data_IF_896886935610
#
_entry.id   IF_896886935610
#
_cell.length_a   1.000
_cell.length_b   1.000
_cell.length_c   1.000
_cell.angle_alpha   90.00
_cell.angle_beta   90.00
_cell.angle_gamma   90.00
#
_symmetry.space_group_name_H-M   'P 1'
#
loop_
_entity.id
_entity.type
_entity.pdbx_description
1 polymer ?
#
# COMPACT_ATOMS: atom_id res chain seq x y z
N UNK A 1 27.51 6.38 2.80
CA UNK A 1 26.57 6.73 3.02
C UNK A 1 26.05 5.47 4.34
N UNK A 2 25.61 6.41 5.63
CA UNK A 2 24.92 5.69 6.09
C UNK A 2 23.41 4.87 5.80
N UNK A 3 23.15 3.70 7.09
CA UNK A 3 21.75 3.36 6.77
C UNK A 3 20.87 4.22 6.80
N UNK A 4 20.87 5.25 7.34
CA UNK A 4 20.13 6.45 7.93
C UNK A 4 19.68 7.14 6.94
N UNK A 5 21.13 7.60 6.14
CA UNK A 5 20.49 8.28 5.47
C UNK A 5 20.31 7.88 3.69
N UNK A 6 20.23 6.74 4.03
CA UNK A 6 19.24 5.99 2.60
C UNK A 6 18.08 5.85 3.18
N UNK A 7 17.49 5.33 4.30
CA UNK A 7 16.21 5.54 5.02
C UNK A 7 15.68 6.80 5.12
N UNK A 8 16.21 8.21 5.13
CA UNK A 8 15.55 9.38 4.91
C UNK A 8 15.17 9.32 3.45
N UNK A 9 16.14 9.06 2.18
CA UNK A 9 16.06 9.32 0.89
C UNK A 9 14.96 8.26 0.52
N UNK A 10 14.48 7.09 0.77
CA UNK A 10 13.36 6.58 0.45
C UNK A 10 11.90 6.86 0.91
N UNK A 11 12.32 7.46 2.48
CA UNK A 11 10.96 8.38 2.72
C UNK A 11 10.66 9.55 2.11
N UNK A 12 11.22 10.36 1.90
CA UNK A 12 11.22 11.12 0.22
C UNK A 12 10.66 10.83 -0.95
N UNK A 13 11.00 9.83 -1.27
CA UNK A 13 10.82 9.28 -2.35
C UNK A 13 9.04 8.71 -2.74
N UNK A 14 8.79 8.01 -1.62
CA UNK A 14 7.53 7.83 -1.34
C UNK A 14 6.73 8.66 -1.21
N UNK A 15 7.18 9.53 -0.50
CA UNK A 15 5.85 10.43 -0.01
C UNK A 15 5.30 11.33 -1.57
N UNK A 16 6.36 11.72 -2.45
CA UNK A 16 6.50 11.80 -3.75
C UNK A 16 6.03 11.50 -4.79
N UNK A 17 5.64 9.85 -4.19
CA UNK A 17 5.39 9.06 -5.29
C UNK A 17 3.54 9.04 -5.23
N UNK A 18 3.19 8.81 -3.82
CA UNK A 18 1.93 9.03 -3.34
C UNK A 18 1.08 10.67 -3.53
N UNK A 19 2.02 11.75 -4.33
CA UNK A 19 1.43 13.11 -4.54
C UNK A 19 1.19 13.98 -3.22
N UNK A 20 1.91 13.07 -2.00
CA UNK A 20 1.82 14.09 -0.60
C UNK A 20 2.79 15.41 -0.72
N UNK A 21 2.98 16.21 -1.15
CA UNK A 21 4.12 17.20 -0.90
C UNK A 21 4.01 17.74 1.00
N UNK A 22 2.90 17.77 1.20
CA UNK A 22 2.70 17.97 2.96
C UNK A 22 4.11 16.74 3.33
N UNK A 23 3.19 15.50 3.45
CA UNK A 23 4.78 14.42 3.57
C UNK A 23 5.93 14.58 3.46
N UNK A 24 6.26 14.98 2.22
CA UNK A 24 7.59 15.33 1.68
C UNK A 24 8.28 16.16 2.42
N UNK A 25 7.62 17.70 2.86
CA UNK A 25 7.95 18.57 3.51
C UNK A 25 7.90 18.57 4.94
N UNK A 26 7.21 18.01 5.46
CA UNK A 26 6.84 18.01 6.94
C UNK A 26 6.70 16.78 7.62
N UNK A 27 7.51 15.55 7.11
CA UNK A 27 7.33 14.36 7.75
C UNK A 27 6.23 13.55 8.77
N UNK A 28 5.38 13.80 8.47
CA UNK A 28 4.08 13.31 9.11
C UNK A 28 4.22 11.38 9.32
N UNK A 29 4.87 11.23 8.51
CA UNK A 29 6.03 9.40 9.12
C UNK A 29 7.10 9.93 9.56
N UNK A 30 6.93 9.90 10.79
CA UNK A 30 8.37 10.39 11.58
C UNK A 30 9.26 9.65 11.39
N UNK A 31 8.95 8.05 11.08
CA UNK A 31 9.76 7.22 11.44
C UNK A 31 9.09 6.30 9.30
N UNK A 32 10.77 5.27 9.61
CA UNK A 32 10.71 4.30 8.49
C UNK A 32 9.28 3.05 8.64
N UNK A 33 8.59 2.76 10.39
CA UNK A 33 7.85 2.09 10.63
C UNK A 33 6.77 2.72 10.21
N UNK A 34 6.11 4.18 10.23
CA UNK A 34 4.78 4.44 9.60
C UNK A 34 4.98 4.55 8.34
N UNK A 35 5.83 4.94 7.68
CA UNK A 35 5.90 4.99 6.41
C UNK A 35 5.71 3.22 5.77
N UNK A 36 6.25 2.25 6.33
CA UNK A 36 6.09 0.98 5.94
C UNK A 36 4.61 0.53 6.27
N UNK A 37 4.13 0.80 7.58
CA UNK A 37 2.56 0.72 7.64
C UNK A 37 1.61 1.98 6.65
N UNK A 38 1.77 3.02 6.27
CA UNK A 38 0.94 3.31 5.07
C UNK A 38 1.41 2.44 3.86
N UNK A 39 2.52 1.99 3.45
CA UNK A 39 2.55 1.04 2.15
C UNK A 39 1.74 -0.17 2.27
N UNK A 40 1.72 -0.42 3.25
CA UNK A 40 1.03 -1.95 4.01
C UNK A 40 -0.50 -1.99 3.76
N UNK A 41 -0.89 -0.42 4.29
CA UNK A 41 -2.53 0.09 4.13
C UNK A 41 -2.85 0.20 2.43
N UNK A 42 -1.93 0.61 2.33
CA UNK A 42 -1.83 0.95 0.48
C UNK A 42 -2.25 -0.24 0.00
N UNK A 43 -1.29 -1.33 0.16
CA UNK A 43 -1.62 -2.59 -0.61
C UNK A 43 -2.97 -3.39 -0.66
N UNK A 44 -3.29 -3.20 0.96
CA UNK A 44 -4.24 -3.92 1.68
C UNK A 44 -5.71 -3.05 0.93
N UNK A 45 -5.62 -2.04 0.91
CA UNK A 45 -6.82 -1.48 -0.10
C UNK A 45 -7.22 -2.07 -1.73
N UNK A 46 -5.91 -1.99 -2.21
CA UNK A 46 -6.04 -2.12 -3.41
C UNK A 46 -6.55 -3.88 -3.42
N UNK A 47 -5.60 -4.83 -2.79
CA UNK A 47 -6.20 -5.57 -2.80
C UNK A 47 -7.97 -5.95 -2.32
N UNK A 48 -8.34 -5.24 -1.80
CA UNK A 48 -10.06 -5.09 -1.10
C UNK A 48 -10.40 -5.09 -2.15
N UNK A 49 -9.99 -3.93 -2.99
CA UNK A 49 -10.57 -2.95 -4.75
C UNK A 49 -10.30 -4.32 -5.16
N UNK A 50 -9.58 -4.82 -5.91
CA UNK A 50 -9.53 -6.25 -6.64
C UNK A 50 -10.79 -6.92 -6.22
N UNK A 51 -10.14 -7.16 -5.65
CA UNK A 51 -11.18 -8.58 -4.24
C UNK A 51 -13.06 -8.18 -4.33
N UNK A 52 -13.19 -7.23 -4.28
CA UNK A 52 -14.71 -6.11 -4.44
C UNK A 52 -15.22 -6.17 -5.74
N UNK A 53 -14.12 -6.01 -6.54
CA UNK A 53 -14.65 -5.78 -7.79
C UNK A 53 -14.71 -6.72 -8.38
N UNK A 54 -14.85 -8.15 -8.07
CA UNK A 54 -14.70 -9.63 -8.93
C UNK A 54 -16.28 -9.61 -9.69
N UNK A 55 -15.79 -10.07 -10.98
CA UNK A 55 -16.74 -10.90 -12.16
C UNK A 55 -18.26 -11.18 -11.65
N UNK A 56 -17.73 -12.48 -10.83
CA UNK A 56 -18.87 -13.00 -10.29
C UNK A 56 -20.08 -12.95 -9.32
N UNK A 57 -19.32 -12.22 -8.35
CA UNK A 57 -20.39 -11.13 -7.46
C UNK A 57 -19.38 -10.00 -6.81
N UNK A 58 -19.78 -8.89 -6.81
CA UNK A 58 -19.00 -7.53 -6.37
C UNK A 58 -19.43 -7.80 -5.10
N UNK A 59 -18.51 -7.43 -4.29
CA UNK A 59 -18.39 -7.38 -3.07
C UNK A 59 -18.56 -5.67 -2.07
N UNK A 60 -19.49 -5.17 -2.87
CA UNK A 60 -19.48 -3.71 -2.23
C UNK A 60 -19.36 -3.22 -1.00
N UNK A 61 -19.62 -4.29 -0.10
CA UNK A 61 -19.90 -3.87 1.72
C UNK A 61 -19.14 -3.10 2.12
N UNK A 62 -18.02 -3.04 1.83
CA UNK A 62 -16.85 -1.71 2.52
C UNK A 62 -16.65 -0.70 1.44
N UNK A 63 -17.37 -0.41 0.58
CA UNK A 63 -17.09 0.67 -0.85
C UNK A 63 -18.94 1.13 -1.03
N UNK A 64 -19.38 2.18 0.13
CA UNK A 64 -20.85 1.97 0.31
C UNK A 64 -21.09 3.33 -0.88
N UNK A 65 -19.80 4.29 -1.47
CA UNK A 65 -19.84 5.13 -2.75
C UNK A 65 -20.57 4.03 -3.89
N UNK A 66 -19.50 3.35 -3.88
CA UNK A 66 -19.26 2.43 -5.16
C UNK A 66 -21.26 1.09 -5.17
N UNK A 67 -21.10 0.95 -3.87
CA UNK A 67 -22.45 0.50 -3.51
C UNK A 67 -24.04 1.45 -4.30
N UNK A 68 -23.71 2.49 -3.56
CA UNK A 68 -24.45 3.68 -4.09
C UNK A 68 -24.57 3.97 -5.86
N UNK A 69 -23.35 4.20 -6.25
CA UNK A 69 -23.23 4.43 -7.50
C UNK A 69 -23.92 2.76 -8.48
N UNK A 70 -23.48 1.56 -7.66
CA UNK A 70 -24.08 0.55 -8.89
C UNK A 70 -26.22 0.82 -8.41
N UNK A 71 -26.61 1.34 -7.47
CA UNK A 71 -27.70 1.46 -7.36
C UNK A 71 -28.61 2.19 -8.10
N UNK A 72 -27.64 3.58 -8.10
CA UNK A 72 -28.16 4.58 -9.44
C UNK A 72 -27.67 4.31 -10.79
N UNK A 73 -27.11 3.23 -10.97
CA UNK A 73 -26.28 3.77 -12.29
C UNK A 73 -25.70 2.00 -12.42
N UNK A 74 -26.46 1.17 -12.52
CA UNK A 74 -26.26 -0.26 -12.85
C UNK A 74 -25.15 -1.00 -13.82
N UNK A 75 -25.21 0.34 -14.74
CA UNK A 75 -24.52 0.23 -16.07
C UNK A 75 -23.03 0.16 -15.91
N UNK A 76 -22.83 0.71 -14.65
CA UNK A 76 -21.87 1.25 -14.07
C UNK A 76 -21.00 -0.13 -13.88
N UNK A 77 -21.54 -1.53 -13.49
CA UNK A 77 -21.29 -2.59 -13.47
C UNK A 77 -20.03 -3.11 -14.43
N UNK A 78 -20.52 -2.90 -15.91
CA UNK A 78 -19.94 -3.10 -17.40
C UNK A 78 -18.36 -2.61 -16.71
N UNK A 79 -18.22 -1.42 -16.47
CA UNK A 79 -16.63 -0.47 -15.88
C UNK A 79 -16.16 -1.03 -14.62
N UNK A 80 -16.49 -2.28 -13.73
CA UNK A 80 -15.82 -3.07 -12.29
C UNK A 80 -14.78 -3.74 -13.21
N UNK A 81 -14.86 -4.69 -14.39
CA UNK A 81 -13.82 -5.55 -14.94
C UNK A 81 -12.54 -4.49 -15.07
N UNK A 82 -12.81 -3.93 -15.65
CA UNK A 82 -11.89 -2.38 -15.92
C UNK A 82 -10.67 -1.89 -14.63
N UNK A 83 -12.02 -1.34 -14.21
CA UNK A 83 -11.38 -0.88 -12.32
C UNK A 83 -10.38 -2.42 -11.67
N UNK A 84 -11.14 -3.18 -11.44
CA UNK A 84 -10.29 -4.65 -11.58
C UNK A 84 -9.28 -4.38 -12.18
N UNK A 85 -8.94 -4.39 -13.43
CA UNK A 85 -7.24 -4.41 -14.53
C UNK A 85 -6.91 -3.43 -13.90
N UNK A 86 -7.12 -2.38 -13.68
CA UNK A 86 -6.30 -0.91 -13.39
C UNK A 86 -5.73 -0.98 -12.15
N UNK A 87 -6.51 -1.91 -11.12
CA UNK A 87 -6.22 -2.03 -9.58
C UNK A 87 -5.04 -3.12 -9.88
N UNK A 88 -4.57 -4.08 -10.54
CA UNK A 88 -3.78 -5.39 -10.53
C UNK A 88 -2.76 -4.89 -11.26
N UNK A 89 -2.88 -4.01 -12.20
CA UNK A 89 -1.83 -3.22 -12.68
C UNK A 89 -0.95 -2.24 -11.69
N UNK A 90 -1.74 -1.15 -11.52
CA UNK A 90 -1.21 -0.43 -10.25
C UNK A 90 -0.69 -1.64 -8.78
N UNK A 91 -1.35 -2.48 -8.34
CA UNK A 91 -0.48 -3.07 -7.82
C UNK A 91 0.82 -3.76 -7.82
N UNK A 92 1.03 -4.03 -9.62
CA UNK A 92 2.21 -4.96 -9.72
C UNK A 92 3.07 -3.43 -10.31
N UNK A 93 2.73 -2.36 -10.68
CA UNK A 93 3.55 -1.52 -10.17
C UNK A 93 4.49 -0.39 -9.22
N UNK A 94 3.80 -0.72 -8.04
CA UNK A 94 3.98 -0.46 -6.85
C UNK A 94 4.25 -1.48 -6.35
N UNK A 95 4.21 -2.39 -6.11
CA UNK A 95 5.21 -4.29 -6.14
C UNK A 95 6.62 -3.98 -6.72
N UNK A 96 6.51 -3.79 -8.10
CA UNK A 96 8.07 -3.55 -8.77
C UNK A 96 8.60 -1.99 -8.12
N UNK A 97 7.92 -0.82 -8.06
CA UNK A 97 8.55 0.43 -7.58
C UNK A 97 9.37 0.35 -6.27
N UNK A 98 8.54 -0.73 -5.54
CA UNK A 98 9.02 -0.51 -3.77
C UNK A 98 9.74 -2.09 -3.39
N UNK A 99 10.25 -2.66 -4.45
CA UNK A 99 10.58 -4.14 -4.28
C UNK A 99 11.49 -3.95 -3.19
N UNK A 100 12.81 -3.15 -3.47
CA UNK A 100 13.82 -3.14 -2.23
C UNK A 100 13.48 -3.10 -0.42
N UNK A 101 12.08 -2.55 -0.53
CA UNK A 101 11.39 -2.29 0.78
C UNK A 101 10.92 -3.22 0.99
N UNK A 102 10.70 -4.19 0.61
CA UNK A 102 9.89 -5.53 1.14
C UNK A 102 11.39 -6.43 1.63
N UNK A 103 12.56 -5.92 0.67
CA UNK A 103 14.39 -6.49 1.35
C UNK A 103 14.33 -6.10 2.57
N UNK A 104 13.77 -4.76 3.02
CA UNK A 104 14.18 -4.43 4.29
C UNK A 104 13.01 -4.17 5.11
N UNK A 105 12.00 -5.48 4.73
CA UNK A 105 10.85 -5.16 5.75
C UNK A 105 11.26 -6.23 6.74
N UNK A 106 12.35 -6.70 7.08
CA UNK A 106 12.67 -7.85 8.58
C UNK A 106 13.64 -7.03 9.54
N UNK A 107 14.05 -5.87 8.88
CA UNK A 107 14.48 -4.57 9.91
C UNK A 107 13.53 -3.69 10.61
N UNK A 108 12.74 -3.34 9.55
CA UNK A 108 12.07 -2.58 10.00
C UNK A 108 10.58 -3.18 10.92
N UNK A 109 10.08 -4.31 11.15
CA UNK A 109 9.87 -5.43 11.81
C UNK A 109 10.69 -5.44 13.04
N UNK A 110 11.73 -5.32 13.53
CA UNK A 110 12.34 -5.22 14.36
C UNK A 110 12.50 -3.87 14.93
N UNK A 111 12.44 -3.03 14.22
CA UNK A 111 11.86 -1.73 15.24
C UNK A 111 10.62 -1.32 15.60
N UNK A 112 9.78 -1.79 14.26
CA UNK A 112 8.25 -1.96 15.26
C UNK A 112 8.01 -2.90 15.77
N UNK A 113 8.61 -4.07 16.41
CA UNK A 113 8.32 -5.02 17.23
C UNK A 113 9.35 -5.57 17.95
N UNK A 114 10.22 -4.91 18.58
CA UNK A 114 11.55 -5.76 19.13
C UNK A 114 11.35 -6.74 19.75
N UNK A 115 10.23 -7.06 20.31
CA UNK A 115 10.37 -8.19 21.10
C UNK A 115 9.63 -9.81 20.45
N UNK A 116 9.40 -9.55 19.06
CA UNK A 116 8.50 -10.52 18.09
C UNK A 116 9.61 -11.03 17.60
N UNK A 117 10.71 -10.70 17.11
CA UNK A 117 12.04 -11.61 16.44
C UNK A 117 12.43 -13.00 17.24
N UNK A 118 12.21 -13.68 16.70
CA UNK A 118 12.85 -15.11 17.54
C UNK A 118 14.18 -15.07 17.10
N UNK A 119 14.83 -14.92 18.00
CA UNK A 119 16.72 -15.23 18.35
C UNK A 119 17.00 -16.42 17.48
N UNK A 120 16.35 -17.00 16.75
CA UNK A 120 16.53 -18.23 15.52
C UNK A 120 17.28 -18.00 14.26
N UNK A 121 17.61 -16.72 13.93
CA UNK A 121 18.90 -17.42 12.88
C UNK A 121 20.50 -16.38 13.13
N UNK A 122 21.04 -16.79 14.00
CA UNK A 122 22.21 -16.26 13.69
C UNK A 122 23.38 -17.41 13.44
N UNK A 123 24.23 -17.28 12.20
CA UNK A 123 25.03 -18.83 12.29
C UNK A 123 26.08 -18.91 13.61
#
# INVERSE_FOLDING_TARGET
MSDGEMVKSCAVQMAKAFGDDNMAKNGRCQTVSDLYAHMNAFVTKLTLFKDGFSADRPNLAHFPSCEEMRKDAPECEKTLPKYRADTETLQQQFKKRFQDFHTMQPRIELFTNPLCCNHRAAP
#
